data_IF_541389288782
#
_entry.id   IF_541389288782
#
_cell.length_a   1.000
_cell.length_b   1.000
_cell.length_c   1.000
_cell.angle_alpha   90.00
_cell.angle_beta   90.00
_cell.angle_gamma   90.00
#
_symmetry.space_group_name_H-M   'P 1'
#
loop_
_entity.id
_entity.type
_entity.pdbx_description
1 polymer ?
#
# COMPACT_ATOMS: atom_id res chain seq x y z
N UNK A 1 -34.30 34.04 -66.68
CA UNK A 1 -33.50 34.45 -64.68
C UNK A 1 -33.68 33.81 -63.90
N UNK A 2 -32.74 32.77 -63.72
CA UNK A 2 -32.82 31.75 -63.05
C UNK A 2 -31.67 31.91 -61.80
N UNK A 3 -32.44 32.74 -60.39
CA UNK A 3 -31.48 32.90 -59.18
C UNK A 3 -31.15 31.84 -58.55
N UNK A 4 -30.01 31.25 -58.88
CA UNK A 4 -29.10 30.05 -57.93
C UNK A 4 -29.32 30.62 -56.56
N UNK A 5 -30.03 30.12 -55.57
CA UNK A 5 -29.30 30.14 -53.68
C UNK A 5 -28.45 29.13 -53.85
N UNK A 6 -27.40 29.61 -53.50
CA UNK A 6 -26.27 28.95 -52.87
C UNK A 6 -26.05 28.51 -51.39
N UNK A 7 -26.74 27.75 -50.84
CA UNK A 7 -26.60 26.92 -49.56
C UNK A 7 -25.68 26.84 -48.62
N UNK A 8 -24.89 27.50 -47.95
CA UNK A 8 -23.69 27.21 -47.67
C UNK A 8 -24.06 26.92 -45.92
N UNK A 9 -23.83 25.43 -46.60
CA UNK A 9 -24.08 24.50 -44.92
C UNK A 9 -22.60 24.59 -43.75
N UNK A 10 -23.16 25.35 -43.05
CA UNK A 10 -22.09 25.49 -41.73
C UNK A 10 -21.78 24.16 -41.45
N UNK A 11 -21.03 23.20 -41.28
CA UNK A 11 -20.41 21.99 -40.26
C UNK A 11 -19.80 22.50 -39.68
N UNK A 12 -20.65 22.44 -38.35
CA UNK A 12 -20.16 22.52 -36.76
C UNK A 12 -19.47 21.65 -36.66
N UNK A 13 -18.08 21.60 -36.17
CA UNK A 13 -17.36 20.25 -35.72
C UNK A 13 -17.16 20.51 -34.28
N UNK A 14 -18.05 19.52 -33.44
CA UNK A 14 -18.09 19.76 -32.57
C UNK A 14 -16.52 19.03 -31.91
N UNK A 15 -15.60 20.04 -31.33
CA UNK A 15 -14.67 19.14 -30.93
C UNK A 15 -15.14 19.02 -29.40
N UNK A 16 -15.68 17.97 -28.85
CA UNK A 16 -15.72 17.21 -27.80
C UNK A 16 -14.17 17.14 -27.32
N UNK A 17 -13.99 18.29 -26.63
CA UNK A 17 -13.12 17.88 -25.22
C UNK A 17 -13.53 16.69 -24.41
N UNK A 18 -12.79 15.60 -24.10
CA UNK A 18 -12.76 14.66 -23.17
C UNK A 18 -11.98 15.43 -22.14
N UNK A 19 -12.46 16.04 -21.66
CA UNK A 19 -11.79 16.00 -19.74
C UNK A 19 -11.42 15.16 -19.23
N UNK A 20 -9.99 14.63 -19.68
CA UNK A 20 -9.23 13.50 -18.88
C UNK A 20 -9.33 14.28 -17.67
N UNK A 21 -10.45 13.81 -16.54
CA UNK A 21 -10.28 13.56 -15.20
C UNK A 21 -9.38 13.24 -14.46
N UNK A 22 -8.34 13.46 -14.60
CA UNK A 22 -7.31 12.68 -13.83
C UNK A 22 -8.44 12.52 -12.29
N UNK A 23 -8.21 11.23 -12.00
CA UNK A 23 -8.95 10.62 -10.87
C UNK A 23 -8.00 10.86 -9.47
N UNK A 24 -7.54 11.89 -8.95
CA UNK A 24 -7.09 12.18 -7.41
C UNK A 24 -7.39 11.09 -6.45
N UNK A 25 -6.42 10.43 -6.27
CA UNK A 25 -6.55 9.01 -4.66
C UNK A 25 -6.28 10.10 -3.98
N UNK A 26 -7.46 10.09 -2.47
CA UNK A 26 -7.36 10.42 -1.60
C UNK A 26 -6.51 10.41 -0.38
N UNK A 27 -5.83 11.37 0.10
CA UNK A 27 -5.18 11.23 1.41
C UNK A 27 -5.75 10.95 2.58
N UNK A 28 -5.37 10.06 3.38
CA UNK A 28 -5.42 8.98 4.66
C UNK A 28 -5.04 9.71 5.60
N UNK A 29 -5.62 10.43 6.41
CA UNK A 29 -4.99 11.27 7.82
C UNK A 29 -5.67 10.31 8.91
N UNK A 30 -5.14 10.64 10.19
CA UNK A 30 -6.04 10.33 11.62
C UNK A 30 -7.06 10.69 11.68
N UNK A 31 -7.54 11.98 11.17
CA UNK A 31 -9.28 12.34 11.58
C UNK A 31 -10.10 11.75 10.90
N UNK A 32 -9.68 11.00 9.53
CA UNK A 32 -10.40 10.03 8.97
C UNK A 32 -10.84 9.11 9.39
N UNK A 33 -10.35 8.40 11.05
CA UNK A 33 -10.77 7.28 11.06
C UNK A 33 -11.34 7.78 12.52
N UNK A 34 -12.58 6.76 12.98
CA UNK A 34 -12.85 7.02 13.93
C UNK A 34 -11.88 7.10 15.51
N UNK A 35 -12.41 8.25 16.03
CA UNK A 35 -11.34 8.45 16.82
C UNK A 35 -11.20 8.23 18.17
N UNK A 36 -11.98 7.02 18.30
CA UNK A 36 -12.22 6.16 19.65
C UNK A 36 -11.40 4.77 19.16
N UNK A 37 -11.27 4.86 18.06
CA UNK A 37 -10.03 3.64 17.88
C UNK A 37 -8.52 4.32 17.43
N UNK A 38 -8.41 5.48 16.84
CA UNK A 38 -7.13 5.72 16.78
C UNK A 38 -6.38 6.19 18.08
N UNK A 39 -5.27 6.14 17.91
CA UNK A 39 -3.97 6.18 19.34
C UNK A 39 -4.38 8.09 19.67
N UNK A 40 -4.77 8.66 21.01
CA UNK A 40 -4.62 9.42 21.62
C UNK A 40 -4.03 10.71 21.00
N UNK A 41 -2.26 10.14 20.29
CA UNK A 41 -1.34 11.18 20.58
C UNK A 41 -1.04 11.68 19.15
N UNK A 42 -2.08 11.28 17.98
CA UNK A 42 -2.50 11.25 16.53
C UNK A 42 -3.71 11.52 15.73
N UNK A 43 -4.95 11.15 16.75
CA UNK A 43 -6.17 10.96 16.41
C UNK A 43 -6.41 12.85 15.93
N UNK A 44 -6.31 13.73 16.30
CA UNK A 44 -6.82 15.17 15.71
C UNK A 44 -5.58 15.37 14.49
N UNK A 45 -4.71 15.08 13.93
CA UNK A 45 -3.75 15.19 13.00
C UNK A 45 -4.60 14.89 11.76
N UNK A 46 -5.38 16.05 11.39
CA UNK A 46 -6.35 16.09 9.79
C UNK A 46 -5.57 16.56 8.62
N UNK A 47 -4.34 16.96 8.39
CA UNK A 47 -3.86 17.35 7.45
C UNK A 47 -1.76 16.79 7.37
N UNK A 48 -1.53 16.43 6.48
CA UNK A 48 -0.31 16.37 6.04
C UNK A 48 0.36 14.68 7.14
N UNK A 49 -0.58 13.92 7.50
CA UNK A 49 0.02 12.35 7.67
C UNK A 49 0.90 12.01 6.89
N UNK A 50 2.47 11.66 7.53
CA UNK A 50 3.49 11.12 6.54
C UNK A 50 3.53 9.87 7.46
N UNK A 51 3.62 8.36 6.67
CA UNK A 51 4.22 7.39 7.04
C UNK A 51 5.68 7.79 7.74
N UNK A 52 5.93 7.18 8.81
CA UNK A 52 7.05 7.33 9.80
C UNK A 52 8.00 6.88 9.27
N UNK A 53 9.94 7.15 9.32
CA UNK A 53 10.47 6.04 9.53
C UNK A 53 11.10 5.17 9.92
N UNK A 54 11.10 4.19 9.14
CA UNK A 54 11.34 2.63 9.65
C UNK A 54 12.83 2.24 9.57
N UNK A 55 13.36 1.12 10.40
CA UNK A 55 14.45 0.77 10.38
C UNK A 55 14.07 -1.00 9.95
N UNK A 56 14.32 -2.22 9.55
CA UNK A 56 14.04 -3.31 9.36
C UNK A 56 14.86 -4.39 9.03
N UNK A 57 14.74 -5.23 9.21
CA UNK A 57 15.80 -6.59 8.48
C UNK A 57 15.04 -7.44 7.44
N UNK A 58 15.57 -7.25 6.44
CA UNK A 58 14.75 -8.05 5.41
C UNK A 58 15.21 -9.56 5.28
N UNK A 59 14.12 -10.04 4.47
CA UNK A 59 14.62 -12.23 4.15
C UNK A 59 16.09 -12.27 3.68
N UNK A 60 16.84 -11.50 3.35
CA UNK A 60 18.44 -11.64 3.35
C UNK A 60 19.74 -11.01 4.28
N UNK A 61 18.84 -10.77 5.36
CA UNK A 61 19.46 -10.41 6.80
C UNK A 61 20.73 -8.95 6.10
N UNK A 62 19.65 -8.32 5.22
CA UNK A 62 19.82 -6.76 5.07
C UNK A 62 18.85 -5.55 5.92
N UNK A 63 19.56 -5.11 6.53
CA UNK A 63 19.09 -3.60 7.06
C UNK A 63 18.68 -3.20 5.99
N UNK A 64 17.07 -2.85 5.96
CA UNK A 64 16.31 -1.76 5.22
C UNK A 64 15.95 -0.57 6.25
N UNK A 65 15.67 0.69 5.48
CA UNK A 65 14.87 1.47 5.66
C UNK A 65 13.42 2.35 4.95
N UNK A 66 13.32 3.78 5.54
CA UNK A 66 12.27 4.34 4.78
C UNK A 66 13.23 5.15 3.57
N UNK A 67 14.62 4.90 4.14
CA UNK A 67 15.23 5.20 2.37
C UNK A 67 15.68 4.91 1.57
N UNK A 68 15.18 3.68 1.23
CA UNK A 68 14.98 2.00 0.55
C UNK A 68 13.75 2.83 -0.23
N UNK A 69 13.11 3.37 0.08
CA UNK A 69 11.65 3.87 -0.13
C UNK A 69 11.24 5.06 -0.47
N UNK A 70 12.66 6.17 -0.74
CA UNK A 70 12.26 7.24 -0.95
C UNK A 70 12.00 7.42 -2.35
N UNK A 71 10.99 8.72 -2.82
CA UNK A 71 10.38 8.75 -3.88
C UNK A 71 10.13 7.46 -4.61
N UNK A 72 9.62 6.24 -3.69
CA UNK A 72 8.70 5.37 -4.22
C UNK A 72 7.31 5.18 -4.04
N UNK A 73 6.80 4.81 -4.55
CA UNK A 73 4.91 4.26 -4.44
C UNK A 73 4.94 2.59 -3.69
N UNK A 74 4.26 2.28 -3.03
CA UNK A 74 5.04 1.16 -1.83
C UNK A 74 3.52 0.32 -1.33
N UNK A 75 3.47 -1.32 -1.68
CA UNK A 75 2.17 -1.52 -0.98
C UNK A 75 2.89 -2.00 0.63
N UNK A 76 2.17 -2.17 1.88
CA UNK A 76 2.72 -2.50 2.73
C UNK A 76 1.37 -3.35 3.25
N UNK A 77 1.90 -4.25 3.88
CA UNK A 77 1.21 -5.48 4.68
C UNK A 77 2.01 -5.81 6.12
N UNK A 78 0.77 -6.53 7.03
CA UNK A 78 0.76 -6.95 8.49
C UNK A 78 0.82 -8.53 7.97
N UNK A 79 1.52 -9.57 8.11
CA UNK A 79 1.71 -10.57 8.18
C UNK A 79 2.57 -11.90 9.11
N UNK A 80 2.50 -12.52 9.49
CA UNK A 80 3.09 -13.69 9.40
C UNK A 80 3.16 -14.81 8.90
N UNK A 81 4.65 -15.63 8.63
CA UNK A 81 4.74 -16.85 8.05
C UNK A 81 3.92 -18.32 8.48
N UNK A 82 3.40 -18.41 10.22
CA UNK A 82 2.71 -19.41 10.58
C UNK A 82 0.87 -19.40 10.90
N UNK A 83 0.94 -18.18 9.93
CA UNK A 83 -0.81 -17.93 9.62
C UNK A 83 -1.39 -18.85 8.73
N UNK A 84 -2.48 -19.73 9.26
CA UNK A 84 -3.24 -20.82 8.40
C UNK A 84 -4.50 -20.34 7.58
N UNK A 85 -4.46 -18.94 7.74
CA UNK A 85 -5.97 -18.42 7.35
C UNK A 85 -5.49 -17.44 5.97
N UNK A 86 -5.68 -16.15 6.97
CA UNK A 86 -5.52 -14.92 5.67
C UNK A 86 -4.57 -15.19 5.25
N UNK A 87 -3.36 -14.75 5.92
CA UNK A 87 -1.89 -14.78 5.01
C UNK A 87 -1.40 -15.86 3.85
N UNK A 88 -1.73 -17.06 3.46
CA UNK A 88 -1.53 -17.65 2.55
C UNK A 88 -2.54 -16.57 1.67
N UNK A 89 -3.57 -16.19 1.48
CA UNK A 89 -4.86 -15.51 0.57
C UNK A 89 -4.19 -14.35 0.28
N UNK A 90 -3.74 -13.46 1.17
CA UNK A 90 -3.11 -12.04 0.92
C UNK A 90 -1.87 -12.13 0.41
N UNK A 91 -1.08 -13.03 0.71
CA UNK A 91 0.85 -13.59 0.08
C UNK A 91 0.37 -13.95 -1.20
N UNK A 92 -0.62 -14.55 -1.48
CA UNK A 92 -0.99 -14.81 -3.70
C UNK A 92 -1.45 -13.81 -3.88
N UNK A 93 -2.47 -13.17 -3.32
CA UNK A 93 -2.45 -11.77 -4.16
C UNK A 93 -1.42 -10.53 -3.97
N UNK A 94 -0.42 -10.68 -3.20
CA UNK A 94 0.50 -9.39 -3.52
C UNK A 94 1.58 -9.93 -4.41
N UNK A 95 1.41 -11.38 -4.62
CA UNK A 95 2.16 -11.69 -5.56
C UNK A 95 1.34 -11.26 -7.16
N UNK A 96 0.42 -11.14 -7.39
CA UNK A 96 -0.37 -10.13 -8.50
C UNK A 96 0.04 -8.73 -8.42
N UNK A 97 0.33 -7.98 -8.06
CA UNK A 97 1.15 -7.09 -7.23
C UNK A 97 2.58 -6.76 -8.24
N UNK A 98 3.34 -7.81 -7.29
CA UNK A 98 4.52 -8.20 -7.88
C UNK A 98 4.84 -7.95 -9.43
N UNK A 99 3.88 -9.29 -9.91
CA UNK A 99 4.11 -9.62 -11.06
C UNK A 99 3.28 -8.19 -11.93
N UNK A 100 2.43 -7.78 -11.71
CA UNK A 100 2.18 -6.64 -12.47
C UNK A 100 3.15 -4.82 -12.91
N UNK A 101 3.76 -4.98 -11.61
CA UNK A 101 4.72 -4.11 -11.35
C UNK A 101 6.53 -4.38 -11.55
N UNK A 102 6.61 -5.82 -12.34
CA UNK A 102 7.69 -6.04 -11.91
C UNK A 102 8.97 -6.07 -12.49
N UNK A 103 8.41 -4.95 -13.47
CA UNK A 103 9.33 -3.64 -14.59
C UNK A 103 9.10 -2.41 -14.14
N UNK A 104 8.56 -2.15 -13.17
CA UNK A 104 8.81 -0.69 -12.85
C UNK A 104 9.34 -0.86 -11.83
N UNK A 105 10.37 0.09 -11.69
CA UNK A 105 11.05 0.50 -10.61
C UNK A 105 10.83 0.87 -9.40
N UNK A 106 9.84 2.35 -9.70
CA UNK A 106 9.19 3.03 -8.89
C UNK A 106 7.54 2.32 -8.11
N UNK A 107 7.26 1.12 -7.88
CA UNK A 107 7.02 0.47 -7.25
C UNK A 107 7.55 -0.23 -6.49
N UNK A 108 7.13 -0.42 -5.10
CA UNK A 108 8.46 -2.05 -4.03
C UNK A 108 6.74 -2.58 -3.46
N UNK A 109 7.05 -3.44 -3.06
CA UNK A 109 6.45 -4.07 -1.77
C UNK A 109 7.07 -4.44 -0.20
N UNK A 110 6.40 -4.28 0.68
CA UNK A 110 7.21 -4.43 1.99
C UNK A 110 6.26 -4.80 2.91
N UNK A 111 6.50 -6.28 3.20
CA UNK A 111 5.91 -7.10 4.28
C UNK A 111 6.44 -6.89 5.52
N UNK A 112 5.73 -6.77 6.88
CA UNK A 112 6.27 -6.91 7.97
C UNK A 112 5.91 -8.29 8.89
N UNK A 113 6.81 -8.48 9.65
CA UNK A 113 5.88 -9.58 10.06
C UNK A 113 5.67 -8.97 11.71
N UNK A 114 4.82 -9.32 12.52
CA UNK A 114 3.83 -9.14 13.28
C UNK A 114 4.72 -10.10 14.48
N UNK A 115 5.43 -11.02 13.96
CA UNK A 115 6.08 -12.27 15.08
C UNK A 115 7.31 -12.40 15.02
N UNK A 116 8.13 -11.56 15.15
CA UNK A 116 9.99 -10.81 14.61
C UNK A 116 10.43 -12.05 15.84
N UNK A 117 9.73 -12.62 16.46
CA UNK A 117 10.46 -13.54 17.65
C UNK A 117 10.51 -15.06 16.78
N UNK A 118 9.74 -15.10 16.01
CA UNK A 118 9.52 -16.33 15.29
C UNK A 118 10.13 -16.21 13.40
N UNK A 119 9.67 -15.49 13.69
CA UNK A 119 9.52 -14.64 11.90
C UNK A 119 11.49 -14.41 11.64
N UNK A 120 12.19 -14.89 11.88
CA UNK A 120 14.01 -14.92 12.03
C UNK A 120 14.23 -14.67 10.61
N UNK A 121 15.51 -14.25 9.88
CA UNK A 121 15.44 -13.70 8.68
C UNK A 121 15.81 -15.29 8.35
N UNK A 122 16.42 -16.48 8.49
CA UNK A 122 16.20 -17.54 7.63
C UNK A 122 14.46 -18.02 7.54
N UNK A 123 14.04 -17.83 9.01
CA UNK A 123 12.13 -18.40 8.22
C UNK A 123 11.87 -17.71 6.96
N UNK A 124 12.07 -16.06 7.21
CA UNK A 124 11.85 -15.61 6.13
C UNK A 124 12.20 -15.70 4.71
N UNK A 125 13.57 -15.95 4.93
CA UNK A 125 14.16 -16.50 3.69
C UNK A 125 13.52 -17.50 3.04
N UNK A 126 13.41 -19.00 3.69
CA UNK A 126 12.57 -19.99 3.25
C UNK A 126 11.19 -19.83 3.01
N UNK A 127 10.19 -18.39 3.40
CA UNK A 127 9.25 -18.59 3.20
C UNK A 127 9.40 -17.73 1.99
N UNK A 128 10.47 -16.65 2.08
CA UNK A 128 9.97 -15.82 0.70
C UNK A 128 10.63 -16.77 -0.67
N UNK A 129 11.53 -17.69 -0.59
CA UNK A 129 11.29 -18.63 -1.39
C UNK A 129 10.37 -19.55 -2.18
N UNK A 130 9.88 -19.88 -0.88
CA UNK A 130 8.35 -20.95 -1.10
C UNK A 130 7.37 -19.82 -1.78
N UNK A 131 7.16 -18.80 -1.70
CA UNK A 131 6.69 -17.73 -2.52
C UNK A 131 6.51 -17.78 -3.68
N UNK A 132 8.08 -17.40 -3.87
CA UNK A 132 8.06 -16.97 -5.43
C UNK A 132 8.44 -15.31 -4.69
N UNK A 133 8.85 -15.33 -3.95
CA UNK A 133 8.91 -13.48 -4.12
C UNK A 133 10.53 -13.20 -4.46
N UNK A 134 10.40 -12.06 -5.25
CA UNK A 134 11.40 -11.33 -5.95
C UNK A 134 12.15 -10.40 -5.40
N UNK A 135 13.68 -10.39 -4.32
CA UNK A 135 14.13 -9.30 -3.83
C UNK A 135 14.41 -7.94 -4.30
N UNK A 136 14.25 -7.88 -5.63
CA UNK A 136 14.18 -6.77 -6.19
C UNK A 136 13.16 -5.59 -5.93
N UNK A 137 11.93 -6.45 -5.72
CA UNK A 137 10.92 -5.50 -5.86
C UNK A 137 9.97 -6.09 -4.61
N UNK A 138 10.09 -6.82 -3.50
CA UNK A 138 9.73 -7.62 -2.21
C UNK A 138 10.57 -7.55 -1.20
N UNK A 139 9.93 -6.52 -0.22
CA UNK A 139 11.50 -7.51 0.92
C UNK A 139 9.81 -7.67 1.71
N UNK A 140 9.99 -9.00 2.80
CA UNK A 140 9.79 -9.86 3.35
C UNK A 140 10.63 -9.34 5.11
N UNK A 141 10.37 -8.72 5.76
CA UNK A 141 10.96 -8.06 6.81
C UNK A 141 10.49 -8.52 8.62
N UNK A 142 11.66 -8.43 9.56
CA UNK A 142 11.32 -8.74 10.52
C UNK A 142 12.04 -7.64 11.29
N UNK A 143 12.30 -7.47 12.77
CA UNK A 143 12.86 -5.64 13.45
C UNK A 143 12.38 -6.53 14.61
N UNK A 144 12.17 -5.05 15.34
CA UNK A 144 11.41 -5.13 16.34
C UNK A 144 9.83 -5.11 16.67
N UNK A 145 9.72 -5.90 17.20
CA UNK A 145 8.17 -5.94 17.71
C UNK A 145 7.23 -4.84 17.87
N UNK A 146 7.68 -4.18 19.20
CA UNK A 146 7.68 -2.78 19.55
C UNK A 146 7.57 -1.69 18.27
N UNK A 147 8.46 -1.60 17.69
CA UNK A 147 8.54 -0.46 16.35
C UNK A 147 7.43 -1.28 15.39
N UNK A 148 7.44 -2.72 14.82
CA UNK A 148 6.47 -3.24 14.00
C UNK A 148 5.01 -2.29 14.63
N UNK A 149 5.23 -2.86 15.39
CA UNK A 149 3.25 -2.55 16.27
C UNK A 149 3.14 -1.00 15.70
N UNK A 150 3.88 -0.31 16.60
CA UNK A 150 3.96 1.51 16.64
C UNK A 150 3.68 1.69 15.08
N UNK A 151 4.37 1.81 14.27
CA UNK A 151 4.15 1.51 12.87
C UNK A 151 2.87 1.40 12.15
N UNK A 152 2.19 0.09 12.74
CA UNK A 152 0.85 -0.70 11.93
C UNK A 152 0.21 0.40 13.12
N UNK A 153 0.04 0.60 14.00
CA UNK A 153 -1.00 1.48 14.19
C UNK A 153 -1.28 3.05 14.92
N UNK A 154 0.26 3.45 14.27
CA UNK A 154 -0.18 5.13 14.17
C UNK A 154 0.95 5.67 12.44
N UNK A 155 1.62 4.59 12.49
CA UNK A 155 1.61 5.01 10.99
C UNK A 155 0.88 4.38 9.97
N UNK A 156 0.80 3.39 9.46
CA UNK A 156 0.52 2.84 8.44
C UNK A 156 -1.51 3.05 8.70
N UNK A 157 -2.28 2.64 9.93
CA UNK A 157 -3.25 2.83 10.41
C UNK A 157 -4.02 1.36 9.84
N UNK A 158 -3.23 -0.02 9.49
CA UNK A 158 -2.75 -1.06 9.05
C UNK A 158 -4.28 -1.62 10.44
N UNK A 159 -3.98 -1.46 11.60
CA UNK A 159 -5.17 -1.60 12.74
C UNK A 159 -5.01 -0.60 13.27
N UNK A 160 -6.73 -0.47 13.40
CA UNK A 160 -7.04 0.93 14.53
C UNK A 160 -7.47 0.83 16.19
N UNK A 161 -7.20 -0.65 16.16
CA UNK A 161 -7.30 -0.93 17.73
C UNK A 161 -5.99 -0.18 18.28
N UNK A 162 -5.98 -0.18 19.76
CA UNK A 162 -4.80 0.29 20.71
C UNK A 162 -4.19 -0.76 20.83
N UNK A 163 -4.40 -1.86 20.89
CA UNK A 163 -3.62 -3.20 22.13
C UNK A 163 -3.36 -2.77 23.29
N UNK A 164 -3.11 -3.46 23.94
CA UNK A 164 -2.75 -3.49 25.35
C UNK A 164 -1.44 -3.39 25.69
N UNK A 165 -0.45 -3.60 24.56
CA UNK A 165 1.30 -3.65 24.96
C UNK A 165 2.08 -4.85 25.85
N UNK A 166 0.64 -5.65 26.07
CA UNK A 166 0.75 -7.30 26.81
C UNK A 166 1.73 -8.03 25.82
N UNK A 167 2.17 -9.29 26.81
CA UNK A 167 1.82 -10.78 25.64
C UNK A 167 0.97 -10.91 24.67
N UNK A 168 -0.13 -10.75 25.11
CA UNK A 168 -1.59 -11.70 23.87
C UNK A 168 -1.44 -10.10 22.77
N UNK A 169 -1.05 -9.01 22.99
CA UNK A 169 -1.04 -8.21 21.69
C UNK A 169 -1.01 -8.78 20.70
N UNK A 170 -1.39 -8.91 19.59
CA UNK A 170 -1.26 -9.54 18.38
C UNK A 170 -2.28 -9.01 17.64
N UNK A 171 -1.69 -8.62 16.70
CA UNK A 171 -1.97 -7.80 15.20
C UNK A 171 -2.24 -8.71 14.23
N UNK A 172 -3.69 -8.65 13.80
CA UNK A 172 -3.90 -9.44 12.85
C UNK A 172 -4.82 -8.26 11.91
N UNK A 173 -4.50 -8.45 10.76
CA UNK A 173 -5.27 -7.48 9.43
C UNK A 173 -5.28 -7.72 8.27
N UNK A 174 -6.54 -8.19 7.48
CA UNK A 174 -6.24 -8.37 6.23
C UNK A 174 -5.90 -6.58 5.12
N UNK A 175 -5.68 -5.87 6.17
CA UNK A 175 -5.29 -4.54 4.67
C UNK A 175 -3.47 -4.23 4.29
N UNK A 176 -3.82 -3.82 3.31
CA UNK A 176 -3.19 -3.53 2.33
C UNK A 176 -2.80 -2.25 2.46
N UNK A 177 -2.17 -1.79 2.40
CA UNK A 177 -1.89 0.05 2.52
C UNK A 177 -1.08 0.84 1.25
N UNK A 178 -1.41 1.35 0.35
CA UNK A 178 -0.67 2.30 -0.34
C UNK A 178 -0.36 3.48 -0.07
N UNK A 179 1.30 3.84 -0.32
CA UNK A 179 1.81 4.72 0.28
C UNK A 179 2.65 5.48 -1.00
N UNK A 180 2.41 6.07 -1.36
CA UNK A 180 2.92 7.43 -2.59
C UNK A 180 4.39 7.85 -2.36
N UNK A 181 5.19 8.37 -2.89
CA UNK A 181 6.24 9.29 -2.88
C UNK A 181 6.44 9.93 -1.93
N UNK A 182 5.58 11.01 -1.28
CA UNK A 182 5.41 11.92 -0.58
C UNK A 182 5.02 10.80 1.00
N UNK A 183 5.31 9.94 1.22
CA UNK A 183 5.13 9.05 2.18
C UNK A 183 3.64 9.57 2.85
N UNK A 184 2.53 9.87 1.86
CA UNK A 184 1.33 9.74 2.11
C UNK A 184 0.31 8.38 1.83
N UNK A 185 -0.72 8.11 2.59
CA UNK A 185 -1.23 6.53 2.40
C UNK A 185 -2.42 7.39 1.55
N UNK A 186 -2.42 6.78 0.38
CA UNK A 186 -3.50 6.87 -0.78
C UNK A 186 -4.90 5.84 -0.96
N UNK A 187 -4.09 4.84 -0.09
CA UNK A 187 -5.66 4.07 -0.34
C UNK A 187 -5.33 2.51 0.64
N UNK A 188 -6.42 2.19 1.41
CA UNK A 188 -6.31 0.74 2.08
C UNK A 188 -7.46 -0.22 1.59
N UNK A 189 -7.02 -1.41 0.98
CA UNK A 189 -7.54 -2.35 0.23
C UNK A 189 -7.81 -3.50 1.61
N UNK A 190 -8.88 -4.51 1.29
CA UNK A 190 -8.68 -5.89 1.98
C UNK A 190 -7.69 -6.70 0.84
N UNK A 191 -6.59 -6.94 1.31
CA UNK A 191 -5.63 -8.10 0.54
C UNK A 191 -6.34 -9.34 0.49
N UNK A 192 -7.14 -9.86 1.38
CA UNK A 192 -8.26 -11.29 0.82
C UNK A 192 -9.14 -11.24 -0.43
N UNK A 193 -9.78 -9.52 -0.89
CA UNK A 193 -10.82 -9.84 -1.86
C UNK A 193 -9.97 -9.11 -3.01
N UNK A 194 -10.10 -9.78 -4.01
CA UNK A 194 -9.72 -10.15 -5.51
C UNK A 194 -10.03 -9.00 -6.17
N UNK A 195 -11.37 -8.11 -5.95
CA UNK A 195 -11.68 -7.18 -6.74
C UNK A 195 -11.20 -5.70 -5.59
N UNK A 196 -10.77 -5.62 -4.75
CA UNK A 196 -9.78 -4.61 -4.03
C UNK A 196 -8.44 -5.24 -4.22
N UNK A 197 -7.43 -5.97 -4.85
CA UNK A 197 -6.22 -5.88 -5.61
C UNK A 197 -6.80 -5.47 -6.67
N UNK A 198 -7.12 -5.69 -7.61
CA UNK A 198 -7.80 -4.97 -8.82
C UNK A 198 -7.80 -3.78 -8.65
N UNK A 199 -8.37 -3.12 -7.79
CA UNK A 199 -8.74 -1.86 -7.32
C UNK A 199 -7.25 -1.46 -7.05
N UNK A 200 -6.41 -1.98 -6.05
CA UNK A 200 -5.37 -1.36 -5.74
C UNK A 200 -4.07 -0.88 -7.16
N UNK A 201 -4.22 -2.15 -7.78
CA UNK A 201 -3.45 -2.70 -9.21
C UNK A 201 -3.87 -0.84 -10.37
N UNK A 202 -5.47 -0.39 -10.01
CA UNK A 202 -5.83 0.58 -11.01
C UNK A 202 -5.02 1.91 -10.17
N UNK A 203 -5.01 1.85 -9.11
CA UNK A 203 -4.89 3.02 -8.22
C UNK A 203 -3.20 3.39 -8.38
N UNK A 204 -2.09 2.27 -7.93
CA UNK A 204 -0.61 2.05 -8.57
C UNK A 204 -0.31 2.84 -9.67
N UNK A 205 -1.27 2.70 -10.99
CA UNK A 205 -1.18 3.07 -11.94
C UNK A 205 -1.63 4.88 -12.02
N UNK A 206 -2.85 5.28 -11.44
CA UNK A 206 -2.79 6.46 -11.27
C UNK A 206 -1.45 6.94 -10.57
N UNK A 207 -1.18 6.67 -9.40
CA UNK A 207 0.29 7.14 -9.29
C UNK A 207 1.85 7.41 -9.79
N UNK A 208 1.93 6.18 -10.42
CA UNK A 208 2.97 5.95 -11.83
C UNK A 208 3.06 7.18 -12.50
N UNK A 209 1.59 7.39 -13.17
CA UNK A 209 1.37 8.51 -14.18
C UNK A 209 1.36 10.20 -13.55
N UNK A 210 1.73 10.09 -12.57
CA UNK A 210 1.33 11.77 -11.63
C UNK A 210 3.17 11.79 -11.79
#
# INVERSE_FOLDING_TARGET
MFRSKLIFLLLFVFISCDEVSTKQLPIYNPSDFNPKLVDKSIRNVSDNHRVKDFNLINQNGIKISSKDYENKIYVVDFFFTSCPSICPIMTNNMLLVQEEFIKNNDVMLLSMSVTPEIDNVEVLKKYAIEKGVIDSKWNITTGSKKHIYELARKSFFAVLDKGDGGLQDFIHTPNFILVDTKKQIRGIYDGTVEKEISRLILDINILVDI
#
